data_IF_500190919027
#
_entry.id   IF_500190919027
#
_cell.length_a   1.000
_cell.length_b   1.000
_cell.length_c   1.000
_cell.angle_alpha   90.00
_cell.angle_beta   90.00
_cell.angle_gamma   90.00
#
_symmetry.space_group_name_H-M   'P 1'
#
loop_
_entity.id
_entity.type
_entity.pdbx_description
1 polymer ?
#
# COMPACT_ATOMS: atom_id res chain seq x y z
N UNK A 1 -20.58 28.95 -6.47
CA UNK A 1 -19.09 28.91 -4.93
C UNK A 1 -19.01 27.62 -4.28
N UNK A 2 -18.03 27.22 -4.69
CA UNK A 2 -17.55 25.22 -4.49
C UNK A 2 -16.87 25.80 -3.13
N UNK A 3 -17.13 25.28 -2.00
CA UNK A 3 -16.87 25.14 -0.90
C UNK A 3 -16.55 23.46 -0.80
N UNK A 4 -15.64 23.15 -1.12
CA UNK A 4 -15.53 21.83 -0.74
C UNK A 4 -14.96 21.80 0.99
N UNK A 5 -15.81 20.75 1.23
CA UNK A 5 -15.55 19.90 2.71
C UNK A 5 -14.69 19.09 3.21
N UNK A 6 -13.32 20.20 3.25
CA UNK A 6 -12.00 19.66 4.05
C UNK A 6 -12.89 18.74 5.26
N UNK A 7 -12.94 17.14 4.56
CA UNK A 7 -13.09 16.31 6.12
C UNK A 7 -12.63 16.54 7.27
N UNK A 8 -12.46 16.84 8.75
CA UNK A 8 -12.11 16.95 9.51
C UNK A 8 -11.12 15.35 10.08
N UNK A 9 -11.12 14.48 9.44
CA UNK A 9 -11.16 13.01 10.13
C UNK A 9 -9.89 12.87 9.52
N UNK A 10 -8.60 13.57 8.24
CA UNK A 10 -7.70 13.35 7.77
C UNK A 10 -6.84 13.86 8.41
N UNK A 11 -7.30 14.65 9.64
CA UNK A 11 -6.18 15.70 10.17
C UNK A 11 -5.41 15.49 11.71
N UNK A 12 -6.05 14.04 11.99
CA UNK A 12 -5.65 13.46 13.35
C UNK A 12 -4.79 12.11 13.53
N UNK A 13 -4.69 11.39 11.94
CA UNK A 13 -3.69 10.72 11.99
C UNK A 13 -2.27 10.33 11.82
N UNK A 14 -1.68 11.43 11.47
CA UNK A 14 -0.37 11.76 11.10
C UNK A 14 0.82 13.08 11.64
N UNK A 15 0.52 13.40 13.15
CA UNK A 15 1.56 13.37 13.63
C UNK A 15 2.33 12.69 14.28
N UNK A 16 1.88 11.57 14.66
CA UNK A 16 2.40 10.26 15.33
C UNK A 16 3.71 10.21 15.26
N UNK A 17 4.35 9.71 13.85
CA UNK A 17 5.83 10.29 14.38
C UNK A 17 6.83 11.22 14.99
N UNK A 18 6.39 12.98 14.32
CA UNK A 18 7.02 13.43 14.89
C UNK A 18 6.68 13.93 16.36
N UNK A 19 5.25 13.49 17.66
CA UNK A 19 5.44 13.71 18.54
C UNK A 19 6.24 12.53 19.15
N UNK A 20 6.29 11.54 19.04
CA UNK A 20 7.26 10.50 19.28
C UNK A 20 8.93 10.71 19.13
N UNK A 21 9.10 11.13 18.06
CA UNK A 21 10.81 11.63 18.14
C UNK A 21 11.20 13.14 19.16
N UNK A 22 9.81 14.34 19.48
CA UNK A 22 10.11 15.34 19.74
C UNK A 22 9.98 14.18 21.27
N UNK A 23 9.11 13.32 21.58
CA UNK A 23 9.16 13.05 23.14
C UNK A 23 10.47 12.35 23.44
N UNK A 24 11.12 11.72 22.22
CA UNK A 24 12.48 11.15 22.61
C UNK A 24 13.80 12.18 22.76
N UNK A 25 13.62 13.41 21.80
CA UNK A 25 14.19 14.45 22.10
C UNK A 25 14.38 15.36 23.40
N UNK A 26 12.91 15.61 23.90
CA UNK A 26 12.82 16.17 24.69
C UNK A 26 13.05 15.53 26.05
N UNK A 27 12.92 13.99 26.22
CA UNK A 27 13.32 13.29 26.94
C UNK A 27 15.01 13.24 27.46
N UNK A 28 15.72 13.75 26.58
CA UNK A 28 17.40 13.59 26.68
C UNK A 28 17.46 15.40 27.08
N UNK A 29 17.06 15.96 26.80
CA UNK A 29 17.07 17.40 27.49
C UNK A 29 17.18 18.30 26.31
N UNK A 30 16.45 18.05 24.88
CA UNK A 30 16.84 18.87 23.53
C UNK A 30 15.40 19.22 23.70
N UNK A 31 15.32 20.50 23.58
CA UNK A 31 13.73 21.18 23.91
C UNK A 31 13.69 22.16 22.39
N UNK A 32 14.72 22.30 21.53
CA UNK A 32 14.91 22.95 20.29
C UNK A 32 14.08 22.23 19.13
N UNK A 33 13.08 22.75 18.43
CA UNK A 33 11.78 22.67 17.57
C UNK A 33 13.01 22.94 16.11
N UNK A 34 12.86 21.54 15.05
CA UNK A 34 14.27 21.41 14.20
C UNK A 34 12.73 21.09 12.89
N UNK A 35 12.90 22.29 11.85
CA UNK A 35 11.91 22.05 10.80
C UNK A 35 12.03 20.77 10.05
N UNK A 36 13.34 20.17 10.38
CA UNK A 36 13.79 18.97 9.14
C UNK A 36 13.43 17.71 9.53
N UNK A 37 13.56 17.80 10.63
CA UNK A 37 12.50 16.38 11.27
C UNK A 37 11.32 16.37 11.16
N UNK A 38 10.30 17.69 11.24
CA UNK A 38 9.11 17.80 11.35
C UNK A 38 8.55 17.42 9.38
N UNK A 39 9.67 18.15 8.28
CA UNK A 39 9.72 17.04 6.88
C UNK A 39 9.62 15.83 7.10
N UNK A 40 10.37 15.37 7.60
CA UNK A 40 10.93 14.03 7.40
C UNK A 40 9.73 13.30 7.44
N UNK A 41 8.95 13.63 9.35
CA UNK A 41 7.78 12.62 10.06
C UNK A 41 6.86 12.90 9.21
N UNK A 42 6.80 13.67 8.50
CA UNK A 42 5.27 14.39 7.65
C UNK A 42 5.60 13.07 6.30
N UNK A 43 6.63 13.51 5.79
CA UNK A 43 6.44 12.22 4.32
C UNK A 43 6.95 11.20 4.98
N UNK A 44 7.38 10.53 6.09
CA UNK A 44 7.31 9.29 6.34
C UNK A 44 5.64 8.76 6.34
N UNK A 45 4.87 9.61 6.82
CA UNK A 45 3.36 9.36 7.48
C UNK A 45 2.75 9.39 6.22
N UNK A 46 2.74 10.57 5.06
CA UNK A 46 2.11 10.36 4.13
C UNK A 46 2.48 8.81 3.32
N UNK A 47 4.08 8.93 2.95
CA UNK A 47 3.84 6.67 2.46
C UNK A 47 3.43 6.12 3.31
N UNK A 48 3.74 5.99 4.61
CA UNK A 48 2.94 5.13 5.08
C UNK A 48 1.30 4.60 4.74
N UNK A 49 0.60 5.58 4.83
CA UNK A 49 -0.77 6.00 4.40
C UNK A 49 -0.84 5.09 2.90
N UNK A 50 -0.10 5.82 1.95
CA UNK A 50 -0.25 5.21 0.72
C UNK A 50 0.08 3.95 0.25
N UNK A 51 1.13 3.62 1.28
CA UNK A 51 1.41 1.82 1.14
C UNK A 51 0.32 1.41 1.66
N UNK A 52 0.17 1.76 2.74
CA UNK A 52 -0.81 0.81 2.96
C UNK A 52 -2.45 0.65 2.93
N UNK A 53 -2.84 2.08 1.74
CA UNK A 53 -3.64 2.03 0.76
C UNK A 53 -3.73 0.63 -0.54
N UNK A 54 -2.03 0.94 -1.20
CA UNK A 54 -1.95 0.15 -2.18
C UNK A 54 -1.65 -1.40 -1.51
N UNK A 55 -0.74 -1.62 -0.50
CA UNK A 55 -1.36 -3.24 0.26
C UNK A 55 -3.01 -3.93 0.36
N UNK A 56 -3.65 -2.97 0.64
CA UNK A 56 -5.16 -3.17 0.72
C UNK A 56 -5.93 -3.25 -0.38
N UNK A 57 -5.64 -2.16 -1.51
CA UNK A 57 -6.05 -2.50 -2.92
C UNK A 57 -5.79 -3.69 -3.59
N UNK A 58 -3.83 -4.33 -3.46
CA UNK A 58 -3.58 -5.65 -4.13
C UNK A 58 -4.31 -6.42 -3.09
N UNK A 59 -4.26 -6.56 -2.17
CA UNK A 59 -4.95 -7.68 -1.44
C UNK A 59 -6.74 -8.16 -2.21
N UNK A 60 -7.37 -6.88 -2.00
CA UNK A 60 -8.86 -7.27 -2.20
C UNK A 60 -8.95 -7.41 -3.78
N UNK A 61 -8.10 -7.29 -4.72
CA UNK A 61 -8.05 -7.24 -5.93
C UNK A 61 -7.34 -8.40 -6.26
N UNK A 62 -6.20 -9.18 -5.59
CA UNK A 62 -5.85 -10.47 -5.19
C UNK A 62 -7.11 -11.30 -4.88
N UNK A 63 -7.65 -11.18 -4.29
CA UNK A 63 -8.98 -12.17 -3.73
C UNK A 63 -9.90 -11.98 -4.49
N UNK A 64 -10.05 -10.81 -5.03
CA UNK A 64 -11.51 -10.56 -6.04
C UNK A 64 -11.41 -11.64 -7.18
N UNK A 65 -9.83 -11.71 -8.13
CA UNK A 65 -9.91 -12.39 -9.02
C UNK A 65 -9.13 -13.64 -8.84
N UNK A 66 -9.02 -13.73 -7.45
CA UNK A 66 -8.83 -15.44 -7.19
C UNK A 66 -10.39 -16.37 -6.99
N UNK A 67 -11.27 -15.60 -6.80
CA UNK A 67 -12.67 -16.49 -6.27
C UNK A 67 -13.29 -16.22 -7.17
N UNK A 68 -13.50 -15.30 -8.36
CA UNK A 68 -14.39 -14.46 -9.08
C UNK A 68 -14.19 -15.79 -10.37
N UNK A 69 -12.66 -15.65 -10.80
CA UNK A 69 -12.68 -16.69 -12.04
C UNK A 69 -12.83 -18.52 -11.54
N UNK A 70 -12.38 -18.92 -10.80
CA UNK A 70 -13.11 -20.27 -10.66
C UNK A 70 -14.61 -19.95 -10.43
N UNK A 71 -15.42 -18.85 -9.73
CA UNK A 71 -17.07 -19.09 -10.10
C UNK A 71 -17.55 -18.95 -11.40
N UNK A 72 -16.80 -17.90 -12.15
CA UNK A 72 -17.61 -18.43 -13.32
C UNK A 72 -16.92 -18.83 -14.38
N UNK A 73 -15.47 -20.12 -14.74
CA UNK A 73 -15.66 -20.69 -15.11
C UNK A 73 -16.25 -22.15 -14.51
N UNK A 74 -16.92 -22.60 -13.19
CA UNK A 74 -18.17 -23.49 -12.59
C UNK A 74 -19.19 -23.26 -13.35
N UNK A 75 -19.93 -22.03 -13.26
CA UNK A 75 -20.88 -21.31 -13.61
C UNK A 75 -20.93 -21.64 -15.67
N UNK A 76 -19.73 -21.22 -16.22
CA UNK A 76 -19.72 -21.66 -17.68
C UNK A 76 -19.53 -23.07 -17.93
N UNK A 77 -18.94 -23.72 -17.07
CA UNK A 77 -18.77 -25.29 -17.13
C UNK A 77 -20.42 -26.10 -17.25
N UNK A 78 -21.21 -25.69 -16.13
CA UNK A 78 -22.78 -26.33 -15.56
C UNK A 78 -23.55 -25.45 -16.98
N UNK A 79 -23.38 -24.76 -17.19
CA UNK A 79 -24.42 -24.12 -18.57
C UNK A 79 -23.75 -24.86 -19.74
N UNK A 80 -22.44 -25.47 -19.78
CA UNK A 80 -21.94 -26.28 -21.42
C UNK A 80 -22.08 -27.75 -21.05
N UNK A 81 -22.84 -28.18 -19.60
CA UNK A 81 -22.65 -29.71 -19.72
C UNK A 81 -23.83 -30.49 -19.88
N UNK A 82 -24.16 -30.78 -20.99
CA UNK A 82 -25.05 -31.49 -21.49
C UNK A 82 -25.55 -32.91 -20.78
N UNK A 83 -26.10 -32.74 -20.03
CA UNK A 83 -26.52 -33.45 -19.43
C UNK A 83 -28.11 -33.95 -19.72
N UNK A 84 -29.01 -34.97 -19.47
CA UNK A 84 -30.41 -34.92 -19.94
C UNK A 84 -31.38 -34.33 -18.84
N UNK A 85 -32.03 -33.45 -19.30
CA UNK A 85 -32.70 -32.40 -18.65
C UNK A 85 -31.76 -31.16 -18.30
N UNK A 86 -32.11 -29.75 -18.86
CA UNK A 86 -31.38 -28.55 -18.83
C UNK A 86 -32.90 -28.19 -18.19
N UNK A 87 -32.44 -28.01 -16.56
CA UNK A 87 -33.24 -27.25 -15.78
C UNK A 87 -34.08 -25.67 -16.73
N UNK A 88 -34.90 -24.74 -16.25
CA UNK A 88 -35.23 -23.55 -16.78
C UNK A 88 -33.80 -22.61 -16.21
N UNK A 89 -33.30 -22.66 -15.34
CA UNK A 89 -32.20 -22.02 -14.59
C UNK A 89 -30.67 -22.16 -15.57
N UNK A 90 -30.41 -23.30 -15.89
CA UNK A 90 -29.37 -23.45 -17.29
C UNK A 90 -29.73 -22.90 -18.48
N UNK A 91 -31.07 -23.00 -18.83
CA UNK A 91 -31.54 -22.32 -20.13
C UNK A 91 -31.00 -20.93 -20.05
N UNK A 92 -31.57 -19.97 -18.93
CA UNK A 92 -31.39 -18.64 -18.95
C UNK A 92 -29.78 -18.48 -18.65
N UNK A 93 -28.88 -19.12 -17.73
CA UNK A 93 -27.44 -19.00 -17.96
C UNK A 93 -26.64 -19.67 -19.25
N UNK A 94 -27.60 -20.35 -20.53
CA UNK A 94 -26.65 -20.57 -21.82
C UNK A 94 -27.08 -18.92 -22.16
N UNK A 95 -27.96 -18.41 -21.97
CA UNK A 95 -28.05 -17.21 -23.07
C UNK A 95 -27.50 -16.05 -22.47
N UNK A 96 -26.72 -15.91 -21.19
CA UNK A 96 -25.50 -15.02 -20.82
C UNK A 96 -23.97 -15.76 -20.69
N UNK A 97 -24.03 -17.01 -20.90
CA UNK A 97 -22.68 -17.73 -21.28
C UNK A 97 -22.18 -17.23 -21.79
N UNK A 98 -22.25 -16.65 -23.04
CA UNK A 98 -21.27 -15.77 -24.18
C UNK A 98 -20.63 -14.95 -23.37
N UNK A 99 -21.58 -13.54 -22.73
CA UNK A 99 -21.05 -12.91 -22.17
C UNK A 99 -20.34 -13.03 -20.76
N UNK A 100 -20.43 -14.05 -19.85
CA UNK A 100 -19.68 -14.52 -18.89
C UNK A 100 -18.29 -15.27 -19.54
N UNK A 101 -18.02 -15.43 -20.44
CA UNK A 101 -16.99 -16.16 -21.51
C UNK A 101 -16.20 -14.98 -21.57
N UNK A 102 -16.05 -13.73 -21.88
CA UNK A 102 -15.77 -12.21 -22.40
C UNK A 102 -15.20 -11.96 -20.95
N UNK A 103 -16.37 -11.99 -20.24
CA UNK A 103 -15.99 -11.10 -18.77
C UNK A 103 -14.48 -11.83 -17.81
N UNK A 104 -14.91 -13.33 -18.12
CA UNK A 104 -13.87 -14.31 -17.28
C UNK A 104 -12.02 -13.82 -18.27
N UNK A 105 -12.28 -13.73 -19.74
CA UNK A 105 -11.13 -13.44 -19.99
C UNK A 105 -10.30 -12.26 -20.28
N UNK A 106 -11.64 -11.25 -19.89
CA UNK A 106 -11.06 -9.80 -19.47
C UNK A 106 -10.22 -9.94 -17.88
N UNK A 107 -11.18 -10.67 -17.44
CA UNK A 107 -10.42 -11.07 -15.57
C UNK A 107 -9.56 -12.12 -15.87
N UNK A 108 -9.11 -12.48 -16.55
CA UNK A 108 -8.25 -13.38 -16.64
C UNK A 108 -6.68 -12.46 -16.97
N UNK A 109 -6.91 -11.44 -18.18
CA UNK A 109 -6.23 -10.56 -18.69
C UNK A 109 -5.34 -9.66 -17.65
N UNK A 110 -6.09 -9.49 -16.39
CA UNK A 110 -6.41 -8.26 -15.78
C UNK A 110 -5.35 -8.90 -15.05
N UNK A 111 -5.98 -10.41 -14.37
CA UNK A 111 -4.47 -10.89 -13.48
C UNK A 111 -3.63 -11.50 -13.90
N UNK A 112 -3.41 -11.71 -14.98
CA UNK A 112 -2.34 -11.70 -15.40
C UNK A 112 -1.29 -10.78 -15.96
N UNK A 113 -1.56 -9.51 -16.55
CA UNK A 113 -0.90 -8.33 -17.05
C UNK A 113 -0.62 -7.85 -15.37
N UNK A 114 -1.41 -7.52 -14.31
CA UNK A 114 -1.42 -6.77 -13.64
C UNK A 114 -0.62 -7.53 -12.27
N UNK A 115 -0.78 -8.64 -12.35
CA UNK A 115 -0.05 -9.80 -11.45
C UNK A 115 -0.49 -9.24 -10.00
N UNK A 116 -1.38 -9.12 -9.62
CA UNK A 116 -1.67 -8.09 -8.20
C UNK A 116 -1.39 -9.09 -6.65
N UNK A 117 -1.08 -10.22 -6.81
CA UNK A 117 -0.10 -11.28 -6.05
C UNK A 117 0.76 -11.26 -5.55
N UNK A 118 1.35 -10.99 -6.84
CA UNK A 118 3.01 -10.74 -6.85
C UNK A 118 3.46 -9.14 -6.71
N UNK A 119 2.50 -7.99 -7.09
CA UNK A 119 2.72 -6.83 -6.39
C UNK A 119 2.88 -6.65 -4.83
N UNK A 120 1.44 -7.28 -4.18
CA UNK A 120 0.96 -7.23 -2.77
C UNK A 120 2.49 -7.69 -2.05
N UNK A 121 2.54 -8.81 -2.12
CA UNK A 121 4.08 -9.42 -1.95
C UNK A 121 5.38 -8.20 -2.26
N UNK A 122 5.60 -7.95 -2.93
CA UNK A 122 6.23 -6.90 -3.06
C UNK A 122 5.86 -5.89 -2.41
N UNK A 123 5.09 -4.54 -2.39
CA UNK A 123 4.54 -4.05 -1.69
C UNK A 123 4.55 -4.33 0.25
N UNK A 124 4.18 -5.35 0.21
CA UNK A 124 4.35 -5.55 1.61
C UNK A 124 5.64 -5.95 2.27
N UNK A 125 6.29 -6.24 1.58
CA UNK A 125 8.28 -5.83 1.39
C UNK A 125 8.97 -4.45 1.65
N UNK A 126 8.06 -3.60 1.24
CA UNK A 126 8.60 -2.29 1.19
C UNK A 126 7.59 -1.49 2.56
N UNK A 127 6.58 -2.08 3.06
CA UNK A 127 5.82 -1.78 4.11
C UNK A 127 6.36 -2.12 5.22
N UNK A 128 7.53 -3.53 5.53
CA UNK A 128 8.31 -3.60 6.37
C UNK A 128 9.40 -2.65 6.33
N UNK A 129 10.10 -3.14 5.23
CA UNK A 129 10.97 -2.02 5.12
C UNK A 129 11.29 -0.25 5.81
N UNK A 130 9.75 0.15 5.35
CA UNK A 130 9.29 0.83 6.02
C UNK A 130 8.78 1.22 7.66
N UNK A 131 8.77 -0.12 8.06
CA UNK A 131 8.66 -0.50 9.54
C UNK A 131 9.74 -0.03 10.19
N UNK A 132 10.30 -0.75 9.72
CA UNK A 132 12.50 -1.13 10.22
C UNK A 132 12.85 0.21 10.05
N UNK A 133 12.75 0.78 9.17
CA UNK A 133 13.17 1.92 9.15
C UNK A 133 12.99 3.08 10.20
N UNK A 134 11.29 3.14 10.69
CA UNK A 134 10.93 3.68 11.48
C UNK A 134 11.26 3.71 12.65
N UNK A 135 12.02 2.28 13.29
CA UNK A 135 12.59 1.69 14.93
C UNK A 135 14.16 2.05 14.55
N UNK A 136 14.80 1.73 13.34
CA UNK A 136 16.11 2.39 13.40
C UNK A 136 16.45 3.94 13.71
N UNK A 137 15.14 4.82 13.21
CA UNK A 137 15.19 5.84 12.94
C UNK A 137 14.93 6.60 14.68
N UNK A 138 14.23 5.77 15.41
CA UNK A 138 13.46 6.35 16.88
C UNK A 138 14.75 5.86 17.89
N UNK A 139 15.43 4.58 17.72
CA UNK A 139 16.70 3.92 18.39
C UNK A 139 17.62 5.22 17.84
N UNK A 140 18.34 5.20 16.73
CA UNK A 140 19.08 5.92 16.54
C UNK A 140 18.97 7.61 16.79
N UNK A 141 17.64 7.99 17.20
CA UNK A 141 17.60 9.25 18.02
C UNK A 141 17.77 9.12 19.55
N UNK A 142 17.21 7.97 20.11
CA UNK A 142 17.96 8.13 21.40
C UNK A 142 19.18 7.64 21.75
N UNK A 143 19.87 7.17 20.43
CA UNK A 143 21.37 6.95 20.97
C UNK A 143 22.58 7.93 20.27
N UNK A 144 21.63 9.18 20.03
CA UNK A 144 22.52 10.26 19.49
C UNK A 144 23.44 10.70 20.10
N UNK A 145 24.62 11.10 20.23
CA UNK A 145 25.37 11.37 20.84
C UNK A 145 26.91 12.18 19.89
N UNK A 146 27.17 13.34 20.14
CA UNK A 146 26.59 15.00 21.07
C UNK A 146 24.97 14.89 20.76
N UNK A 147 24.41 15.53 21.91
CA UNK A 147 23.19 15.75 21.22
C UNK A 147 22.79 17.29 20.80
N UNK A 148 23.47 17.78 19.74
CA UNK A 148 23.39 18.94 19.37
C UNK A 148 22.71 19.02 17.65
N UNK A 149 22.02 20.58 17.68
CA UNK A 149 21.73 20.72 16.04
C UNK A 149 22.48 20.27 14.83
N UNK A 150 23.74 20.43 14.82
CA UNK A 150 24.60 20.03 13.37
C UNK A 150 24.66 18.69 13.90
N UNK A 151 24.92 17.68 14.85
CA UNK A 151 25.21 15.90 14.83
C UNK A 151 22.88 15.64 14.75
N UNK A 152 22.23 16.04 15.29
CA UNK A 152 20.68 16.01 14.78
C UNK A 152 20.66 16.57 13.59
N UNK A 153 20.99 17.31 12.46
CA UNK A 153 20.86 17.85 11.37
C UNK A 153 21.78 16.50 10.15
N UNK A 154 22.74 16.06 10.77
CA UNK A 154 23.60 15.30 10.05
C UNK A 154 22.88 13.84 10.59
N UNK A 155 22.51 13.41 11.44
CA UNK A 155 21.44 12.22 11.56
C UNK A 155 20.51 12.58 10.85
N UNK A 156 19.40 13.08 10.49
CA UNK A 156 18.20 13.38 9.90
C UNK A 156 18.52 13.21 8.58
N UNK A 157 19.19 14.11 7.57
CA UNK A 157 20.29 13.81 6.70
C UNK A 157 20.56 12.62 6.38
N UNK A 158 21.08 11.78 6.78
CA UNK A 158 21.32 9.98 6.76
C UNK A 158 20.01 9.49 6.41
N UNK A 159 19.10 9.72 7.58
CA UNK A 159 17.94 9.13 7.80
C UNK A 159 17.19 9.23 6.63
N UNK A 160 17.26 10.74 6.21
CA UNK A 160 16.23 10.94 4.67
C UNK A 160 16.59 10.45 3.48
N UNK A 161 18.16 9.96 3.58
CA UNK A 161 19.27 9.15 2.55
C UNK A 161 18.59 8.40 2.45
N UNK A 162 18.37 7.11 3.96
CA UNK A 162 17.68 5.48 3.54
C UNK A 162 16.57 5.29 3.35
N UNK A 163 15.95 6.75 3.65
CA UNK A 163 14.00 6.56 3.44
C UNK A 163 13.54 6.62 1.78
N UNK A 164 14.62 7.99 1.24
CA UNK A 164 14.46 7.64 -0.38
C UNK A 164 14.87 6.37 -0.77
N UNK A 165 15.35 5.37 -0.20
CA UNK A 165 15.81 4.28 -1.18
C UNK A 165 14.40 3.57 -0.87
N UNK A 166 13.40 3.50 0.34
CA UNK A 166 12.43 2.78 0.57
C UNK A 166 11.29 3.57 -0.71
N UNK A 167 11.02 4.84 -0.70
CA UNK A 167 10.37 5.71 -2.06
C UNK A 167 10.65 5.26 -3.29
N UNK A 168 11.72 5.30 -3.16
CA UNK A 168 12.58 4.59 -5.01
C UNK A 168 11.81 3.38 -4.96
N UNK A 169 11.62 2.60 -3.92
CA UNK A 169 11.46 1.32 -4.02
C UNK A 169 9.54 1.13 -3.92
N UNK A 170 9.02 2.23 -4.20
CA UNK A 170 7.97 2.35 -4.03
C UNK A 170 7.00 2.91 -4.97
N UNK A 171 7.99 3.40 -5.91
CA UNK A 171 7.91 4.15 -7.14
C UNK A 171 8.25 3.11 -8.11
N UNK A 172 9.22 2.40 -8.30
CA UNK A 172 9.40 1.41 -8.80
C UNK A 172 8.53 0.05 -9.07
N UNK A 173 7.35 0.17 -7.82
CA UNK A 173 6.45 -0.87 -8.16
C UNK A 173 4.94 -0.04 -8.86
N UNK A 174 4.97 1.01 -8.71
CA UNK A 174 4.09 1.46 -9.85
C UNK A 174 5.01 1.77 -11.36
N UNK A 175 5.92 1.40 -11.75
CA UNK A 175 6.33 1.44 -13.09
C UNK A 175 5.66 -0.37 -13.46
N UNK A 176 5.03 0.12 -15.05
CA UNK A 176 5.03 -1.72 -15.61
C UNK A 176 6.30 -2.20 -15.86
N UNK A 177 6.61 -3.43 -15.79
CA UNK A 177 7.74 -3.98 -15.74
C UNK A 177 8.30 -3.92 -16.51
N UNK A 178 9.26 -3.20 -16.16
CA UNK A 178 10.30 -2.53 -17.56
C UNK A 178 11.11 -4.16 -18.51
N UNK A 179 10.62 -4.49 -19.62
CA UNK A 179 10.54 -5.80 -20.36
C UNK A 179 12.70 -6.05 -20.71
#
# INVERSE_FOLDING_TARGET
>A
MSNNTCDPAGKKKNEHLYHVAKTVLNRRGYDNDIPSLKELADSFEYNNQKILSKIWWYKVSGYVLLITIPIFSAIIAVAMNKGEEIPAFSLSILEIAPSLSILLVVLTVLNTAFKPGSRFTVCCGIGLDLFHWRLEFLEGLELLEPLDDKSLVTYLEAARKKFRKIQEADINLALPEQA
#
